data_IF_338956054032
#
_entry.id   IF_338956054032
#
_cell.length_a   1.000
_cell.length_b   1.000
_cell.length_c   1.000
_cell.angle_alpha   90.00
_cell.angle_beta   90.00
_cell.angle_gamma   90.00
#
_symmetry.space_group_name_H-M   'P 1'
#
loop_
_entity.id
_entity.type
_entity.pdbx_description
1 polymer ?
#
# COMPACT_ATOMS: atom_id res chain seq x y z
N UNK A 1 -44.78 -0.54 7.91
CA UNK A 1 -43.33 -1.40 9.21
C UNK A 1 -42.29 -1.07 7.80
N UNK A 2 -41.21 -0.54 8.70
CA UNK A 2 -40.25 0.02 8.09
C UNK A 2 -39.13 -0.43 8.68
N UNK A 3 -38.51 -2.00 8.49
CA UNK A 3 -37.44 -2.35 9.38
C UNK A 3 -35.86 -1.35 8.91
N UNK A 4 -35.64 -0.35 9.79
CA UNK A 4 -34.39 -0.24 9.34
C UNK A 4 -33.26 -1.36 9.68
N UNK A 5 -32.72 -1.79 9.07
CA UNK A 5 -31.27 -2.75 9.33
C UNK A 5 -29.98 -1.70 9.99
N UNK A 6 -29.87 -1.77 11.45
CA UNK A 6 -28.93 -1.02 12.20
C UNK A 6 -27.96 -1.30 11.13
N UNK A 7 -27.00 -0.17 10.45
CA UNK A 7 -25.41 -0.47 10.29
C UNK A 7 -24.70 0.27 11.48
N UNK A 8 -24.91 -0.67 12.07
CA UNK A 8 -23.69 0.08 13.76
C UNK A 8 -23.51 -1.27 14.16
N UNK A 9 -22.80 -1.95 13.22
CA UNK A 9 -21.17 -2.44 13.68
C UNK A 9 -20.02 -1.06 13.67
N UNK A 10 -19.32 -1.11 14.60
CA UNK A 10 -17.87 -0.47 14.70
C UNK A 10 -17.70 -0.35 13.26
N UNK A 11 -17.43 0.64 12.32
CA UNK A 11 -16.51 0.60 11.76
C UNK A 11 -14.69 0.13 12.46
N UNK A 12 -14.21 -0.71 11.63
CA UNK A 12 -12.69 -1.10 12.63
C UNK A 12 -11.95 0.17 12.47
N UNK A 13 -12.25 0.26 14.11
CA UNK A 13 -11.55 1.35 14.73
C UNK A 13 -9.67 1.58 13.89
N UNK A 14 -9.40 2.09 13.50
CA UNK A 14 -8.20 2.10 12.93
C UNK A 14 -7.03 2.34 13.43
N UNK A 15 -7.41 2.20 14.85
CA UNK A 15 -6.31 2.07 16.22
C UNK A 15 -5.53 0.89 15.60
N UNK A 16 -4.68 1.24 14.05
CA UNK A 16 -3.69 -0.06 13.91
C UNK A 16 -2.29 0.40 14.48
N UNK A 17 -1.62 0.42 15.36
CA UNK A 17 -0.99 0.49 16.04
C UNK A 17 0.60 1.21 15.75
N UNK A 18 1.08 2.18 16.48
CA UNK A 18 1.76 3.45 16.16
C UNK A 18 3.50 2.61 15.54
N UNK A 19 3.01 1.39 15.15
CA UNK A 19 4.67 0.57 14.93
C UNK A 19 4.71 -0.13 13.65
N UNK A 20 5.56 -0.79 12.91
CA UNK A 20 5.78 -1.25 11.97
C UNK A 20 5.37 -2.81 11.91
N UNK A 21 4.68 -3.23 11.20
CA UNK A 21 4.43 -4.66 11.29
C UNK A 21 4.40 -5.49 10.01
N UNK A 22 4.72 -6.51 10.42
CA UNK A 22 4.95 -7.97 8.93
C UNK A 22 3.74 -8.19 8.37
N UNK A 23 4.27 -7.51 6.69
CA UNK A 23 2.83 -8.61 5.65
C UNK A 23 3.21 -9.25 5.31
N UNK A 24 2.26 -9.81 4.21
CA UNK A 24 2.60 -10.88 2.93
C UNK A 24 2.21 -10.41 1.70
N UNK A 25 2.42 -9.81 0.93
CA UNK A 25 1.46 -9.53 -0.42
C UNK A 25 1.40 -10.85 -1.27
N UNK A 26 0.34 -11.93 -1.42
CA UNK A 26 0.05 -12.96 -2.49
C UNK A 26 -0.17 -12.39 -3.82
N UNK A 27 0.35 -12.57 -4.66
CA UNK A 27 0.12 -12.38 -5.65
C UNK A 27 -0.77 -13.77 -6.60
N UNK A 28 -1.68 -13.78 -6.74
CA UNK A 28 -2.43 -14.86 -7.42
C UNK A 28 -2.25 -15.28 -8.51
N UNK A 29 -1.90 -14.48 -9.40
CA UNK A 29 -1.29 -14.32 -10.83
C UNK A 29 -0.19 -14.70 -11.00
N UNK A 30 1.06 -14.30 -10.16
CA UNK A 30 2.19 -14.92 -10.16
C UNK A 30 2.26 -16.37 -9.20
N UNK A 31 1.71 -16.42 -8.42
CA UNK A 31 1.49 -17.53 -7.40
C UNK A 31 2.86 -17.52 -6.74
N UNK A 32 3.06 -16.20 -6.46
CA UNK A 32 4.11 -15.80 -5.44
C UNK A 32 3.46 -15.27 -3.81
N UNK A 33 4.08 -15.04 -3.04
CA UNK A 33 4.45 -14.39 -1.93
C UNK A 33 5.47 -13.72 -1.39
N UNK A 34 5.52 -12.50 -0.97
CA UNK A 34 6.57 -11.91 -0.48
C UNK A 34 6.47 -11.22 0.57
N UNK A 35 6.92 -11.54 1.80
CA UNK A 35 7.11 -10.72 2.68
C UNK A 35 7.85 -8.88 3.27
N UNK A 36 7.04 -8.34 3.64
CA UNK A 36 7.44 -7.14 3.85
C UNK A 36 7.24 -6.21 5.72
N UNK A 37 7.86 -5.41 5.20
CA UNK A 37 7.54 -4.46 6.67
C UNK A 37 7.11 -3.33 6.37
N UNK A 38 5.59 -2.56 6.83
CA UNK A 38 5.07 -1.33 6.71
C UNK A 38 4.54 -0.98 8.63
N UNK A 39 3.86 0.20 8.12
CA UNK A 39 3.36 0.87 9.11
C UNK A 39 1.90 0.42 9.53
N UNK A 40 1.16 0.47 8.17
CA UNK A 40 -0.48 0.54 7.94
C UNK A 40 -0.29 -0.35 6.43
N UNK A 41 -1.41 -1.20 6.59
CA UNK A 41 -1.69 -1.74 5.23
C UNK A 41 -1.35 -1.48 4.03
N UNK A 42 -1.20 -1.45 3.02
CA UNK A 42 -0.94 -1.12 1.64
C UNK A 42 -1.94 -1.17 0.57
N UNK A 43 -2.67 -0.51 0.16
CA UNK A 43 -3.82 -0.49 -0.80
C UNK A 43 -3.34 -0.11 -1.82
N UNK A 44 -2.66 0.55 -2.57
CA UNK A 44 -2.24 0.76 -3.68
C UNK A 44 -0.51 0.34 -4.00
N UNK A 45 -0.33 0.14 -5.52
CA UNK A 45 1.20 -0.32 -5.90
C UNK A 45 1.49 0.83 -7.27
N UNK A 46 2.54 1.71 -6.65
CA UNK A 46 3.58 2.93 -7.81
C UNK A 46 4.35 2.28 -8.21
N UNK A 47 4.14 1.72 -9.80
CA UNK A 47 5.27 0.84 -10.54
C UNK A 47 5.97 2.20 -11.21
N UNK A 48 7.58 2.29 -10.24
CA UNK A 48 8.21 2.91 -10.22
C UNK A 48 9.93 2.32 -11.18
N UNK A 49 9.94 2.47 -12.61
CA UNK A 49 10.40 1.80 -13.38
C UNK A 49 10.92 0.17 -13.51
N UNK A 50 11.25 -0.05 -14.96
CA UNK A 50 10.83 -1.75 -15.12
C UNK A 50 12.35 -2.17 -15.66
N UNK A 51 13.06 -3.03 -15.08
CA UNK A 51 14.36 -3.50 -15.39
C UNK A 51 13.97 -4.99 -15.07
N UNK A 52 14.39 -5.88 -16.57
CA UNK A 52 14.72 -7.26 -17.07
C UNK A 52 13.31 -7.78 -16.19
N UNK A 53 12.16 -6.98 -16.61
CA UNK A 53 10.71 -7.90 -16.79
C UNK A 53 10.10 -7.95 -15.56
N UNK A 54 11.12 -6.97 -14.04
CA UNK A 54 10.66 -6.69 -13.08
C UNK A 54 10.53 -5.21 -12.96
N UNK A 55 9.23 -5.15 -12.12
CA UNK A 55 9.49 -3.74 -11.53
C UNK A 55 9.34 -3.14 -10.13
N UNK A 56 10.26 -2.35 -9.37
CA UNK A 56 9.99 -1.52 -8.19
C UNK A 56 8.59 -1.33 -8.16
N UNK A 57 7.99 -2.13 -7.13
CA UNK A 57 6.87 -1.57 -6.29
C UNK A 57 6.82 -0.89 -5.77
N UNK A 58 6.18 0.21 -5.55
CA UNK A 58 6.69 1.35 -3.75
C UNK A 58 4.89 0.50 -3.40
N UNK A 59 5.15 -0.41 -2.34
CA UNK A 59 3.67 -0.54 -1.67
C UNK A 59 3.27 1.28 -1.00
N UNK A 60 2.20 1.46 -1.21
CA UNK A 60 1.20 2.56 -0.55
C UNK A 60 0.17 2.72 -0.32
N UNK A 61 0.04 3.42 1.34
CA UNK A 61 -1.02 3.38 1.92
C UNK A 61 -1.70 5.24 1.32
N UNK A 62 -2.79 5.07 1.31
CA UNK A 62 -3.61 6.50 1.10
C UNK A 62 -4.45 6.71 2.46
N UNK A 63 -4.49 8.20 2.41
CA UNK A 63 -5.00 9.27 3.79
C UNK A 63 -5.95 9.82 2.96
N UNK A 64 -7.56 9.59 3.34
CA UNK A 64 -8.10 10.50 3.06
C UNK A 64 -8.25 11.87 3.22
N UNK A 65 -8.34 12.06 4.36
CA UNK A 65 -8.26 13.59 4.97
C UNK A 65 -7.21 14.38 4.04
N UNK A 66 -6.36 14.38 3.70
CA UNK A 66 -5.20 14.39 3.12
C UNK A 66 -4.93 14.41 1.82
N UNK A 67 -5.72 13.88 1.16
CA UNK A 67 -5.42 13.10 -0.01
C UNK A 67 -3.78 12.72 -0.73
N UNK A 68 -3.48 12.10 0.37
CA UNK A 68 -1.96 11.83 -0.21
C UNK A 68 -1.78 10.12 -0.32
N UNK A 69 -1.35 9.68 -0.92
CA UNK A 69 -0.22 8.42 -1.37
C UNK A 69 1.27 8.56 -0.17
N UNK A 70 1.24 7.66 0.90
CA UNK A 70 2.55 7.35 1.77
C UNK A 70 2.97 6.12 1.12
N UNK A 71 4.46 6.03 1.30
CA UNK A 71 5.24 4.84 0.82
C UNK A 71 5.79 4.19 2.40
N UNK A 72 4.69 2.91 1.57
CA UNK A 72 4.61 1.97 3.51
C UNK A 72 6.25 0.81 3.31
N UNK A 73 6.44 0.30 1.85
CA UNK A 73 7.29 -0.59 1.00
C UNK A 73 7.86 -0.77 -0.11
N UNK A 74 8.84 -1.09 -0.38
CA UNK A 74 9.36 -1.50 -1.38
C UNK A 74 9.15 -2.54 -1.70
N UNK A 75 8.82 -3.36 -2.83
CA UNK A 75 8.43 -4.65 -3.73
C UNK A 75 9.59 -4.67 -5.17
N UNK A 76 10.48 -5.89 -5.47
CA UNK A 76 10.46 -6.06 -6.63
C UNK A 76 9.29 -7.35 -7.00
N UNK A 77 8.37 -6.99 -8.33
CA UNK A 77 7.40 -7.82 -8.60
C UNK A 77 7.45 -7.90 -10.19
N UNK A 78 6.71 -9.11 -10.33
CA UNK A 78 7.32 -9.41 -12.28
C UNK A 78 6.39 -8.15 -12.65
N UNK A 79 6.85 -7.50 -13.57
CA UNK A 79 6.36 -6.66 -14.60
C UNK A 79 4.75 -7.39 -15.36
N UNK A 80 4.44 -8.38 -15.16
CA UNK A 80 3.55 -8.92 -15.84
C UNK A 80 1.91 -8.38 -14.78
N UNK A 81 2.39 -8.43 -13.29
CA UNK A 81 1.39 -8.17 -12.62
C UNK A 81 0.64 -6.85 -12.55
N UNK A 82 1.37 -6.15 -13.60
CA UNK A 82 0.91 -4.89 -14.04
C UNK A 82 -0.19 -4.72 -14.74
N UNK A 83 0.13 -5.53 -15.71
CA UNK A 83 -0.67 -5.67 -17.18
C UNK A 83 -1.97 -6.36 -16.94
N UNK A 84 -2.47 -6.74 -15.32
CA UNK A 84 -3.85 -7.34 -15.11
C UNK A 84 -4.20 -6.46 -13.99
N UNK A 85 -3.49 -5.54 -13.30
CA UNK A 85 -4.00 -4.16 -12.80
C UNK A 85 -4.41 -3.24 -13.32
N UNK A 86 -6.12 -2.95 -12.46
CA UNK A 86 -6.14 -1.40 -12.82
C UNK A 86 -5.50 -0.68 -12.32
N UNK A 87 -5.58 0.79 -13.47
CA UNK A 87 -4.87 1.49 -13.49
C UNK A 87 -5.41 2.95 -13.06
N UNK A 88 -4.38 3.30 -12.69
CA UNK A 88 -5.14 4.79 -11.75
C UNK A 88 -4.62 5.95 -12.93
N UNK A 89 -5.18 6.96 -13.43
CA UNK A 89 -4.81 8.08 -14.63
C UNK A 89 -4.16 9.03 -13.75
N UNK A 90 -4.24 9.31 -12.66
CA UNK A 90 -3.37 10.35 -11.79
C UNK A 90 -3.64 10.45 -10.50
N UNK A 91 -2.36 10.61 -9.85
CA UNK A 91 -2.61 10.53 -8.23
C UNK A 91 -1.22 11.42 -7.79
N UNK A 92 -1.66 11.64 -6.28
CA UNK A 92 -0.30 12.88 -5.76
C UNK A 92 0.64 11.44 -5.15
N UNK A 93 1.53 12.24 -5.14
CA UNK A 93 2.42 11.07 -4.40
C UNK A 93 3.56 11.55 -3.91
N UNK A 94 3.32 11.91 -2.53
CA UNK A 94 5.03 12.54 -1.97
C UNK A 94 5.88 11.70 -1.25
N UNK A 95 7.01 11.78 -1.63
CA UNK A 95 8.07 11.53 -1.01
C UNK A 95 8.60 12.64 0.40
N UNK A 96 8.93 11.92 1.15
CA UNK A 96 8.97 12.40 2.02
C UNK A 96 10.46 12.15 1.76
N UNK A 97 11.72 12.93 2.73
CA UNK A 97 13.16 12.43 2.71
C UNK A 97 12.91 12.14 4.06
N UNK A 98 14.05 11.20 4.40
CA UNK A 98 14.63 11.03 5.75
C UNK A 98 14.46 12.14 6.33
N UNK A 99 14.30 13.08 7.02
CA UNK A 99 14.79 13.98 8.25
C UNK A 99 16.14 12.94 8.60
N UNK A 100 16.99 13.39 8.42
CA UNK A 100 18.30 13.02 8.98
C UNK A 100 17.99 11.97 10.56
N UNK A 101 18.07 11.05 10.50
CA UNK A 101 18.48 10.07 11.87
C UNK A 101 19.68 10.51 12.28
N UNK A 102 19.49 11.55 13.32
CA UNK A 102 20.06 11.67 14.81
C UNK A 102 21.61 11.99 14.48
N UNK A 103 21.88 13.07 14.40
CA UNK A 103 23.06 13.77 15.24
C UNK A 103 23.44 12.75 16.48
N UNK A 104 24.94 11.70 16.46
CA UNK A 104 25.76 11.53 17.99
C UNK A 104 26.99 11.75 17.76
#
# INVERSE_FOLDING_TARGET
MGESLGADGPAPSTEMGQGVRQFTLIDTFALSAMEFEARRPPNIVVAAGRERGFVRALLCSYDADSNRFSKESVLRMAATVLDRMPKMDEFKFTLISPVEATTV
#
